data_IF_134761232491
#
_entry.id   IF_134761232491
#
_cell.length_a   1.000
_cell.length_b   1.000
_cell.length_c   1.000
_cell.angle_alpha   90.00
_cell.angle_beta   90.00
_cell.angle_gamma   90.00
#
_symmetry.space_group_name_H-M   'P 1'
#
loop_
_entity.id
_entity.type
_entity.pdbx_description
1 polymer ?
#
# COMPACT_ATOMS: atom_id res chain seq x y z
N UNK A 1 -2.84 18.04 -22.82
CA UNK A 1 -3.33 16.22 -22.41
C UNK A 1 -3.45 16.00 -20.56
N UNK A 2 -4.53 15.76 -20.93
CA UNK A 2 -5.43 15.57 -19.83
C UNK A 2 -4.66 14.53 -18.75
N UNK A 3 -3.83 14.81 -18.12
CA UNK A 3 -3.19 13.71 -17.02
C UNK A 3 -4.03 13.38 -15.81
N UNK A 4 -5.25 13.18 -16.09
CA UNK A 4 -6.09 12.40 -14.90
C UNK A 4 -6.53 11.36 -15.14
N UNK A 5 -6.59 10.07 -14.35
CA UNK A 5 -7.46 8.93 -14.36
C UNK A 5 -8.41 8.97 -15.03
N UNK A 6 -8.80 8.09 -15.78
CA UNK A 6 -10.07 7.89 -17.19
C UNK A 6 -10.80 6.82 -16.69
N UNK A 7 -12.02 6.81 -17.08
CA UNK A 7 -13.06 6.08 -16.05
C UNK A 7 -12.61 4.66 -17.12
N UNK A 8 -12.35 4.82 -18.71
CA UNK A 8 -11.70 3.82 -19.33
C UNK A 8 -10.54 2.59 -18.26
N UNK A 9 -9.57 3.37 -17.40
CA UNK A 9 -8.70 2.93 -16.94
C UNK A 9 -9.71 2.24 -15.69
N UNK A 10 -10.79 3.15 -15.39
CA UNK A 10 -11.11 2.18 -13.90
C UNK A 10 -12.04 0.96 -15.12
N UNK A 11 -13.04 1.07 -16.01
CA UNK A 11 -13.93 -0.13 -16.74
C UNK A 11 -12.48 -1.40 -16.53
N UNK A 12 -11.41 -1.13 -17.00
CA UNK A 12 -10.56 -1.78 -17.33
C UNK A 12 -9.89 -2.65 -15.66
N UNK A 13 -10.04 -2.19 -14.94
CA UNK A 13 -9.68 -2.35 -13.61
C UNK A 13 -10.83 -3.43 -12.83
N UNK A 14 -12.04 -2.85 -13.40
CA UNK A 14 -13.47 -3.23 -12.83
C UNK A 14 -13.39 -4.52 -13.52
N UNK A 15 -13.28 -4.69 -14.64
CA UNK A 15 -13.73 -5.77 -15.90
C UNK A 15 -12.56 -7.24 -15.52
N UNK A 16 -11.94 -7.05 -14.46
CA UNK A 16 -10.81 -8.14 -14.29
C UNK A 16 -10.70 -8.71 -12.63
N UNK A 17 -11.33 -8.03 -11.50
CA UNK A 17 -11.36 -8.20 -10.62
C UNK A 17 -12.56 -9.40 -9.83
N UNK A 18 -13.35 -9.83 -11.66
CA UNK A 18 -14.14 -10.79 -11.94
C UNK A 18 -13.74 -11.83 -12.15
N UNK A 19 -12.46 -12.01 -11.50
CA UNK A 19 -11.46 -13.82 -11.37
C UNK A 19 -12.41 -14.74 -10.46
N UNK A 20 -12.40 -14.46 -9.24
CA UNK A 20 -12.86 -15.11 -8.19
C UNK A 20 -13.86 -14.81 -7.53
N UNK A 21 -14.79 -13.92 -7.32
CA UNK A 21 -15.88 -13.78 -6.49
C UNK A 21 -17.50 -13.09 -7.17
N UNK A 22 -17.97 -13.75 -7.64
CA UNK A 22 -19.61 -13.09 -8.17
C UNK A 22 -20.05 -12.01 -7.39
N UNK A 23 -20.46 -12.15 -6.33
CA UNK A 23 -20.74 -11.06 -5.18
C UNK A 23 -19.72 -10.07 -5.18
N UNK A 24 -18.57 -10.14 -5.38
CA UNK A 24 -17.47 -8.87 -5.29
C UNK A 24 -17.61 -8.09 -6.73
N UNK A 25 -17.75 -8.98 -7.73
CA UNK A 25 -17.89 -8.48 -8.84
C UNK A 25 -19.27 -7.57 -9.18
N UNK A 26 -20.46 -7.96 -8.69
CA UNK A 26 -21.40 -7.38 -8.95
C UNK A 26 -21.49 -6.23 -8.08
N UNK A 27 -20.72 -5.99 -7.00
CA UNK A 27 -20.55 -5.03 -5.94
C UNK A 27 -19.81 -3.85 -6.49
N UNK A 28 -18.65 -4.41 -7.66
CA UNK A 28 -17.47 -3.32 -8.30
C UNK A 28 -18.75 -2.81 -9.37
N UNK A 29 -19.65 -3.46 -9.87
CA UNK A 29 -20.63 -3.00 -10.24
C UNK A 29 -21.41 -1.75 -10.31
N UNK A 30 -21.74 -2.38 -8.80
CA UNK A 30 -23.07 -1.49 -8.30
C UNK A 30 -22.08 -0.19 -7.83
N UNK A 31 -20.69 -0.11 -7.50
CA UNK A 31 -20.46 1.37 -6.93
C UNK A 31 -20.00 1.86 -8.07
N UNK A 32 -19.41 1.38 -9.16
CA UNK A 32 -19.18 2.10 -10.53
C UNK A 32 -20.27 2.62 -11.06
N UNK A 33 -21.76 2.30 -11.22
CA UNK A 33 -22.81 2.61 -11.60
C UNK A 33 -23.11 3.40 -10.62
N UNK A 34 -22.76 4.04 -9.28
CA UNK A 34 -23.63 4.69 -8.24
C UNK A 34 -23.20 6.39 -8.23
N UNK A 35 -23.84 7.03 -8.93
CA UNK A 35 -23.57 8.71 -8.55
C UNK A 35 -22.69 8.84 -7.29
N UNK A 36 -23.04 8.48 -5.93
CA UNK A 36 -22.69 8.19 -4.71
C UNK A 36 -21.71 8.04 -4.47
N UNK A 37 -20.50 7.64 -5.80
CA UNK A 37 -19.70 6.85 -5.17
C UNK A 37 -18.58 7.07 -6.54
N UNK A 38 -17.48 7.79 -6.52
CA UNK A 38 -15.82 7.64 -7.44
C UNK A 38 -15.06 6.80 -6.85
N UNK A 39 -14.64 5.61 -7.92
CA UNK A 39 -13.47 4.88 -7.84
C UNK A 39 -12.23 5.46 -7.92
N UNK A 40 -11.98 6.61 -8.96
CA UNK A 40 -10.72 7.34 -8.79
C UNK A 40 -10.12 8.20 -7.83
N UNK A 41 -11.40 8.95 -7.49
CA UNK A 41 -11.19 9.96 -5.71
C UNK A 41 -11.03 8.76 -4.69
N UNK A 42 -12.10 7.51 -4.38
CA UNK A 42 -11.54 6.80 -3.52
C UNK A 42 -10.01 6.10 -3.52
N UNK A 43 -9.54 5.54 -4.75
CA UNK A 43 -8.29 4.84 -4.88
C UNK A 43 -7.25 5.90 -4.56
N UNK A 44 -7.73 7.29 -5.01
CA UNK A 44 -6.11 8.56 -4.66
C UNK A 44 -6.54 8.62 -3.23
N UNK A 45 -7.41 8.69 -2.81
CA UNK A 45 -7.85 8.93 -1.08
C UNK A 45 -7.00 7.77 -0.20
N UNK A 46 -6.95 6.72 -0.87
CA UNK A 46 -6.41 5.39 -0.47
C UNK A 46 -4.46 6.07 -0.60
N UNK A 47 -4.23 6.55 -1.55
CA UNK A 47 -2.66 6.89 -1.61
C UNK A 47 -3.01 7.60 -0.55
N UNK A 48 -3.23 8.57 -0.42
CA UNK A 48 -3.43 9.92 -0.02
C UNK A 48 -3.33 9.82 1.85
N UNK A 49 -4.25 9.07 2.02
CA UNK A 49 -4.33 8.68 3.44
C UNK A 49 -3.07 7.80 3.78
N UNK A 50 -2.58 6.92 2.65
CA UNK A 50 -1.16 6.05 3.30
C UNK A 50 0.29 6.82 3.90
N UNK A 51 0.39 8.18 2.65
CA UNK A 51 1.39 8.52 2.57
C UNK A 51 1.35 9.43 3.73
N UNK A 52 0.26 10.54 4.05
CA UNK A 52 -0.15 10.85 4.60
C UNK A 52 0.03 10.29 6.41
N UNK A 53 -0.17 9.53 6.42
CA UNK A 53 0.12 8.78 7.95
C UNK A 53 1.05 8.07 8.04
N UNK A 54 1.65 7.38 7.24
CA UNK A 54 3.34 7.10 7.00
C UNK A 54 4.10 8.14 7.52
N UNK A 55 4.31 9.31 6.85
CA UNK A 55 4.72 10.26 7.23
C UNK A 55 4.42 11.34 8.71
N UNK A 56 2.99 11.45 8.76
CA UNK A 56 2.63 11.56 10.38
C UNK A 56 2.74 10.49 10.99
N UNK A 57 3.21 9.28 10.80
CA UNK A 57 4.14 8.20 12.11
C UNK A 57 5.13 8.67 12.20
N UNK A 58 6.86 9.12 11.30
CA UNK A 58 7.57 9.60 11.46
C UNK A 58 7.27 10.99 11.91
N UNK A 59 7.06 12.09 11.81
CA UNK A 59 6.66 12.87 13.11
C UNK A 59 6.85 12.22 14.44
N UNK A 60 5.77 11.81 14.58
CA UNK A 60 5.34 11.22 16.16
C UNK A 60 6.73 10.31 16.45
N UNK A 61 7.54 9.51 16.11
CA UNK A 61 8.34 8.99 16.17
C UNK A 61 9.99 9.89 16.38
N UNK A 62 9.78 10.96 16.13
CA UNK A 62 10.47 12.20 16.07
C UNK A 62 10.70 12.65 17.32
N UNK A 63 9.37 12.97 18.23
CA UNK A 63 9.04 14.00 18.95
C UNK A 63 9.45 13.57 19.88
N UNK A 64 9.05 11.88 20.25
CA UNK A 64 8.95 10.78 21.73
C UNK A 64 10.79 10.18 21.78
N UNK A 65 11.93 11.00 20.71
CA UNK A 65 13.09 10.72 20.81
C UNK A 65 13.42 12.23 21.62
N UNK A 66 12.59 13.45 21.22
CA UNK A 66 13.46 15.18 21.64
C UNK A 66 14.91 15.24 21.22
N UNK A 67 14.63 14.61 20.43
CA UNK A 67 16.15 15.08 19.42
C UNK A 67 16.03 15.62 18.75
N UNK A 68 17.11 16.49 18.05
CA UNK A 68 17.25 17.73 17.13
C UNK A 68 17.73 16.60 16.05
N UNK A 69 16.78 16.29 15.25
CA UNK A 69 17.18 15.42 13.90
C UNK A 69 16.39 16.11 12.68
N UNK A 70 17.36 16.20 11.84
CA UNK A 70 16.79 16.62 10.60
C UNK A 70 15.36 16.17 10.20
N UNK A 71 14.16 17.12 9.99
CA UNK A 71 13.45 16.08 9.23
C UNK A 71 13.48 15.82 8.34
N UNK A 72 13.85 15.02 7.21
CA UNK A 72 14.15 14.61 6.45
C UNK A 72 12.86 13.30 5.96
N UNK A 73 11.59 13.98 5.22
CA UNK A 73 10.90 13.43 4.84
C UNK A 73 10.48 13.41 3.39
N UNK A 74 10.72 12.24 2.77
CA UNK A 74 10.92 11.70 1.46
C UNK A 74 11.04 10.16 1.64
N UNK A 75 9.32 9.48 0.93
CA UNK A 75 9.33 8.66 0.21
C UNK A 75 10.54 8.12 -1.08
N UNK A 76 11.18 9.17 -1.56
CA UNK A 76 12.63 8.82 -2.65
C UNK A 76 13.78 8.38 -2.10
N UNK A 77 13.96 7.20 -3.07
CA UNK A 77 15.16 6.52 -2.54
C UNK A 77 16.44 7.41 -3.00
N UNK A 78 16.86 7.95 -1.98
CA UNK A 78 17.95 8.35 -2.20
C UNK A 78 19.02 7.50 -1.59
N UNK A 79 20.46 7.08 -2.22
CA UNK A 79 21.22 6.19 -1.97
C UNK A 79 22.38 7.67 -0.79
N UNK A 80 22.08 6.73 0.12
CA UNK A 80 22.21 7.11 1.64
C UNK A 80 22.62 5.88 2.27
N UNK A 81 23.36 6.27 3.32
CA UNK A 81 24.11 4.93 3.97
C UNK A 81 23.02 4.14 4.24
N UNK A 82 23.43 3.11 4.68
CA UNK A 82 22.40 2.35 5.53
C UNK A 82 22.36 2.68 7.74
N UNK A 83 20.90 3.00 7.85
CA UNK A 83 20.69 2.59 9.30
C UNK A 83 19.63 1.63 9.46
N UNK A 84 20.05 0.70 10.52
CA UNK A 84 19.32 0.24 10.57
C UNK A 84 18.05 0.36 11.65
N UNK A 85 17.76 1.51 12.49
CA UNK A 85 16.99 2.33 13.34
C UNK A 85 15.78 2.46 12.33
N UNK A 86 16.16 3.08 11.09
CA UNK A 86 15.39 3.69 9.83
C UNK A 86 14.64 2.78 9.10
N UNK A 87 15.02 1.55 9.07
CA UNK A 87 14.44 0.80 9.09
C UNK A 87 13.09 0.30 9.79
N UNK A 88 13.62 -0.12 10.98
CA UNK A 88 12.69 -0.17 12.31
C UNK A 88 11.74 0.75 12.05
N UNK A 89 11.85 2.10 12.01
CA UNK A 89 10.79 3.17 11.79
C UNK A 89 10.13 3.30 10.73
N UNK A 90 10.77 3.00 9.10
CA UNK A 90 9.82 2.78 7.95
C UNK A 90 8.84 1.26 8.28
N UNK A 91 9.76 0.30 8.93
CA UNK A 91 8.55 -0.52 9.15
C UNK A 91 7.36 -0.18 9.83
N UNK A 92 7.23 0.18 11.30
CA UNK A 92 6.79 0.86 11.94
C UNK A 92 5.45 1.92 11.17
N UNK A 93 6.43 2.46 10.62
CA UNK A 93 5.54 3.92 9.75
C UNK A 93 4.29 3.23 8.39
N UNK A 94 5.27 2.17 8.01
CA UNK A 94 4.45 1.27 7.08
C UNK A 94 2.97 0.38 7.74
N UNK A 95 3.05 -0.30 8.30
CA UNK A 95 2.32 -0.61 9.24
C UNK A 95 1.07 0.43 9.84
N UNK A 96 1.39 1.08 10.72
CA UNK A 96 0.91 2.40 11.31
C UNK A 96 -0.23 3.34 9.88
N UNK A 97 0.31 3.42 8.59
CA UNK A 97 -0.35 4.12 7.84
C UNK A 97 -1.46 2.84 6.73
N UNK A 98 -0.93 1.79 6.86
CA UNK A 98 -1.51 0.17 6.54
C UNK A 98 -3.26 0.33 7.13
N UNK A 99 -3.05 0.42 8.93
CA UNK A 99 -3.95 0.57 9.35
C UNK A 99 -4.80 1.05 9.67
N UNK A 100 -4.45 2.92 9.11
CA UNK A 100 -5.08 3.94 9.19
C UNK A 100 -6.00 3.86 7.73
N UNK A 101 -5.61 3.04 7.09
CA UNK A 101 -6.25 3.04 5.40
C UNK A 101 -7.10 1.91 5.34
N UNK A 102 -7.38 0.87 6.42
CA UNK A 102 -8.73 0.27 6.85
C UNK A 102 -9.69 0.58 7.62
N UNK A 103 -8.91 1.30 8.66
CA UNK A 103 -10.23 2.66 8.97
C UNK A 103 -11.27 3.45 8.22
N UNK A 104 -9.83 4.42 7.25
CA UNK A 104 -10.50 4.44 6.27
C UNK A 104 -11.54 4.10 5.37
N UNK A 105 -11.13 2.76 4.64
CA UNK A 105 -12.13 2.26 4.72
C UNK A 105 -13.37 1.82 4.67
N UNK A 106 -13.20 1.45 6.19
CA UNK A 106 -14.82 1.09 7.26
C UNK A 106 -15.26 2.79 7.10
N UNK A 107 -14.60 3.87 7.44
CA UNK A 107 -15.63 4.90 7.13
C UNK A 107 -15.96 5.34 5.79
N UNK A 108 -16.01 5.11 4.66
CA UNK A 108 -16.39 5.07 3.67
C UNK A 108 -17.46 4.09 3.53
N UNK A 109 -17.53 2.96 4.01
CA UNK A 109 -18.72 1.85 4.10
C UNK A 109 -19.68 2.42 4.68
N UNK A 110 -19.31 3.16 5.92
CA UNK A 110 -20.63 3.63 6.80
C UNK A 110 -21.04 4.63 5.99
N UNK A 111 -20.19 5.71 5.25
CA UNK A 111 -21.07 7.01 4.40
C UNK A 111 -21.86 6.06 3.62
N UNK A 112 -21.71 4.81 2.74
CA UNK A 112 -22.26 4.43 1.58
C UNK A 112 -23.59 3.66 2.42
N UNK A 113 -23.79 3.61 3.56
CA UNK A 113 -24.72 3.39 4.62
C UNK A 113 -24.84 1.53 4.45
N UNK A 114 -23.36 0.97 4.53
CA UNK A 114 -23.10 -0.07 4.97
C UNK A 114 -24.07 -1.82 4.66
N UNK A 115 -24.24 -0.80 2.96
CA UNK A 115 -24.91 -1.63 1.65
C UNK A 115 -24.90 -3.55 1.80
N UNK A 116 -23.39 -3.95 1.31
CA UNK A 116 -23.38 -5.15 1.60
C UNK A 116 -21.55 -5.42 2.38
N UNK A 117 -21.93 -7.04 2.75
CA UNK A 117 -20.00 -7.43 2.92
C UNK A 117 -19.52 -7.53 1.89
N UNK A 118 -20.23 -7.70 0.57
CA UNK A 118 -19.03 -7.54 -0.80
C UNK A 118 -18.76 -6.50 -1.12
N UNK A 119 -19.62 -5.13 -0.96
CA UNK A 119 -18.92 -3.69 -1.48
C UNK A 119 -17.83 -3.32 0.08
N UNK A 120 -18.19 -3.79 0.75
CA UNK A 120 -17.12 -3.87 2.07
C UNK A 120 -15.95 -4.56 1.01
N UNK A 121 -15.61 -5.79 1.16
CA UNK A 121 -14.54 -6.13 0.26
C UNK A 121 -13.74 -5.71 -0.92
N UNK A 122 -14.73 -5.24 -1.73
CA UNK A 122 -14.35 -4.88 -2.96
C UNK A 122 -13.66 -3.48 -2.67
N UNK A 123 -14.12 -2.44 -1.81
CA UNK A 123 -13.28 -1.60 -1.03
C UNK A 123 -12.10 -2.03 -0.31
N UNK A 124 -11.89 -2.76 0.20
CA UNK A 124 -10.15 -3.18 1.03
C UNK A 124 -9.47 -3.60 -0.38
N UNK A 125 -9.94 -4.03 -1.26
CA UNK A 125 -9.40 -4.96 -2.08
C UNK A 125 -9.10 -3.53 -2.56
N UNK A 126 -9.62 -2.32 -3.80
CA UNK A 126 -9.10 -1.25 -3.91
C UNK A 126 -7.88 -0.93 -3.22
N UNK A 127 -8.44 -0.50 -1.80
CA UNK A 127 -7.38 0.06 -0.89
C UNK A 127 -6.21 -0.49 -0.58
N UNK A 128 -5.95 -1.55 -0.93
CA UNK A 128 -4.69 -2.82 -0.65
C UNK A 128 -3.89 -2.26 -1.82
N UNK A 129 -4.82 -2.15 -3.45
CA UNK A 129 -4.30 -2.54 -4.53
C UNK A 129 -4.08 -0.49 -4.61
N UNK A 130 -4.36 0.25 -4.13
CA UNK A 130 -4.40 1.49 -4.23
C UNK A 130 -2.32 1.50 -3.47
N UNK A 131 -2.53 1.30 -2.17
CA UNK A 131 -1.26 1.10 -1.66
C UNK A 131 -0.27 0.49 -2.01
N UNK A 132 -0.24 -0.75 -3.25
CA UNK A 132 0.74 -1.38 -3.58
C UNK A 132 1.05 -0.35 -5.07
N UNK A 133 0.15 -0.11 -5.65
CA UNK A 133 0.92 0.85 -6.76
C UNK A 133 1.25 2.01 -6.59
N UNK A 134 0.82 2.79 -4.81
CA UNK A 134 2.01 4.05 -4.33
C UNK A 134 3.34 3.28 -4.44
N UNK A 135 3.15 2.19 -4.12
CA UNK A 135 4.50 1.77 -3.73
C UNK A 135 5.56 1.75 -4.52
N UNK A 136 4.91 0.93 -5.55
CA UNK A 136 5.33 0.62 -6.91
C UNK A 136 5.59 1.70 -7.83
N UNK A 137 5.47 2.72 -7.60
CA UNK A 137 4.79 4.31 -8.74
C UNK A 137 6.47 4.73 -7.71
N UNK A 138 6.96 4.31 -6.92
CA UNK A 138 7.84 5.02 -6.38
C UNK A 138 9.28 4.04 -6.38
N UNK A 139 8.89 2.70 -6.69
CA UNK A 139 10.35 1.83 -6.96
C UNK A 139 10.60 1.79 -8.32
N UNK A 140 9.47 1.97 -8.95
CA UNK A 140 9.39 1.96 -10.37
C UNK A 140 10.23 3.65 -11.05
N UNK A 141 10.51 4.57 -10.37
CA UNK A 141 10.94 6.00 -10.36
C UNK A 141 10.22 6.39 -11.16
N UNK A 142 8.85 6.54 -11.31
CA UNK A 142 7.86 7.17 -11.82
C UNK A 142 7.14 8.40 -11.53
N UNK A 143 7.29 8.57 -10.09
CA UNK A 143 6.59 9.88 -9.80
C UNK A 143 7.84 11.05 -10.19
N UNK A 144 8.67 11.41 -10.23
CA UNK A 144 9.40 12.10 -10.79
C UNK A 144 9.80 12.43 -12.13
N UNK A 145 8.86 11.60 -12.93
CA UNK A 145 8.95 11.70 -14.61
C UNK A 145 7.89 12.35 -15.03
N UNK A 146 7.80 13.81 -16.08
CA UNK A 146 6.96 14.63 -16.53
C UNK A 146 6.05 14.53 -17.07
N UNK A 147 7.31 13.36 -17.97
CA UNK A 147 5.80 12.94 -19.72
C UNK A 147 6.23 11.76 -20.08
N UNK A 148 5.70 10.99 -20.62
CA UNK A 148 5.94 9.82 -21.44
C UNK A 148 6.47 9.95 -22.64
N UNK A 149 7.48 9.20 -22.70
CA UNK A 149 7.51 7.55 -22.46
C UNK A 149 8.00 7.99 -20.96
N UNK A 150 7.49 6.83 -20.16
CA UNK A 150 8.09 6.70 -18.49
C UNK A 150 9.34 5.12 -18.99
N UNK A 151 10.49 5.10 -18.07
CA UNK A 151 11.33 4.53 -18.03
C UNK A 151 11.48 4.15 -16.64
N UNK A 152 11.11 2.79 -16.78
CA UNK A 152 11.41 1.92 -15.41
C UNK A 152 13.32 2.33 -15.34
N UNK A 153 13.15 2.83 -13.93
CA UNK A 153 14.32 2.72 -13.17
C UNK A 153 14.16 2.13 -11.34
N UNK A 154 14.84 0.46 -11.56
CA UNK A 154 14.81 -0.34 -10.94
C UNK A 154 16.21 -0.54 -10.19
N UNK A 155 16.14 -0.57 -8.39
CA UNK A 155 17.19 -0.88 -7.67
C UNK A 155 17.09 -2.69 -7.62
N UNK A 156 18.23 -3.47 -7.96
CA UNK A 156 18.28 -4.30 -7.08
C UNK A 156 17.91 -4.77 -5.72
N UNK A 157 17.42 -5.76 -5.44
CA UNK A 157 17.10 -6.36 -4.21
C UNK A 157 18.14 -6.36 -3.22
N UNK A 158 17.58 -5.91 -2.18
CA UNK A 158 18.74 -5.49 -1.01
C UNK A 158 18.09 -5.79 0.59
N UNK A 159 18.69 -5.83 1.71
CA UNK A 159 18.31 -5.98 2.82
C UNK A 159 18.46 -4.59 3.92
N UNK A 160 20.07 -4.49 3.62
CA UNK A 160 20.59 -3.58 4.27
C UNK A 160 21.92 -2.78 3.61
N UNK A 161 21.54 -2.24 2.74
CA UNK A 161 22.15 -1.13 1.64
C UNK A 161 21.97 0.28 1.81
N UNK A 162 20.95 0.57 2.04
CA UNK A 162 20.67 1.67 1.86
C UNK A 162 19.77 2.50 2.96
N UNK A 163 19.39 3.91 3.19
CA UNK A 163 18.29 4.54 4.56
C UNK A 163 16.96 3.36 4.70
N UNK A 164 16.22 3.44 3.41
CA UNK A 164 15.16 3.15 3.66
C UNK A 164 14.78 1.23 2.99
N UNK A 165 14.30 0.35 3.82
CA UNK A 165 13.67 -0.76 3.06
C UNK A 165 14.02 -0.80 1.63
N UNK A 166 14.05 -1.87 0.88
CA UNK A 166 13.76 -2.03 -0.43
C UNK A 166 12.46 -2.19 -0.45
N UNK A 167 11.37 -1.71 -1.62
CA UNK A 167 10.67 -1.87 -1.99
C UNK A 167 9.53 -3.11 -1.83
N UNK A 168 10.49 -3.99 -2.25
CA UNK A 168 9.82 -5.41 -2.32
C UNK A 168 9.02 -6.00 0.02
N UNK A 169 10.43 -5.40 0.42
CA UNK A 169 10.29 -5.47 2.09
C UNK A 169 8.92 -4.51 2.65
N UNK A 170 9.17 -3.58 2.06
CA UNK A 170 7.77 -2.57 2.40
C UNK A 170 6.40 -3.13 1.78
N UNK A 171 6.32 -3.34 0.32
CA UNK A 171 5.14 -4.45 0.42
C UNK A 171 4.38 -5.54 0.56
N UNK A 172 5.92 -6.42 0.99
CA UNK A 172 5.16 -7.24 1.88
C UNK A 172 4.51 -7.18 3.23
N UNK A 173 5.24 -6.09 4.23
CA UNK A 173 5.15 -5.61 5.34
C UNK A 173 3.81 -4.76 5.33
N UNK A 174 3.33 -4.02 4.05
CA UNK A 174 2.34 -3.34 4.25
C UNK A 174 0.96 -4.22 3.92
N UNK A 175 1.08 -5.46 2.87
CA UNK A 175 0.21 -6.17 2.95
C UNK A 175 0.19 -7.47 4.13
N UNK A 176 0.99 -7.73 4.69
CA UNK A 176 0.78 -8.31 6.17
C UNK A 176 -0.25 -7.46 7.20
N UNK A 177 0.03 -5.97 7.26
CA UNK A 177 -0.13 -5.26 8.30
C UNK A 177 -1.79 -4.66 8.09
N UNK A 178 -2.07 -4.96 6.75
CA UNK A 178 -3.52 -4.85 6.16
C UNK A 178 -3.75 -6.06 6.30
N UNK A 179 -3.33 -7.01 5.99
CA UNK A 179 -3.72 -8.15 6.16
C UNK A 179 -4.70 -8.42 7.83
N UNK A 180 -3.49 -8.20 8.31
CA UNK A 180 -3.68 -8.12 9.82
C UNK A 180 -4.92 -7.23 10.67
N UNK A 181 -4.95 -5.98 10.23
CA UNK A 181 -5.68 -4.61 10.64
C UNK A 181 -7.25 -5.50 10.18
N UNK A 182 -7.09 -6.23 9.21
CA UNK A 182 -9.08 -6.78 8.51
C UNK A 182 -9.00 -8.32 9.49
N UNK A 183 -8.36 -9.19 9.93
CA UNK A 183 -8.45 -10.32 10.44
C UNK A 183 -8.88 -10.25 12.23
N UNK A 184 -8.02 -9.30 12.53
CA UNK A 184 -8.28 -8.62 14.06
C UNK A 184 -9.53 -7.60 14.34
N UNK A 185 -9.91 -6.52 12.84
CA UNK A 185 -11.08 -5.89 13.52
C UNK A 185 -12.14 -6.44 12.52
N UNK A 186 -12.43 -7.74 12.08
CA UNK A 186 -13.40 -7.86 11.07
C UNK A 186 -13.02 -9.29 10.85
N UNK A 187 -13.11 -10.12 11.86
CA UNK A 187 -13.08 -11.91 11.69
C UNK A 187 -14.10 -12.47 10.79
N UNK A 188 -15.44 -11.70 11.25
CA UNK A 188 -16.32 -12.14 10.60
C UNK A 188 -17.10 -11.79 8.76
N UNK A 189 -15.68 -11.02 8.21
CA UNK A 189 -15.61 -10.96 6.84
C UNK A 189 -15.31 -11.48 5.99
N UNK A 190 -15.00 -13.08 6.22
CA UNK A 190 -14.37 -14.14 5.66
C UNK A 190 -13.46 -13.86 4.56
N UNK A 191 -12.76 -13.08 4.57
CA UNK A 191 -11.73 -12.76 3.21
C UNK A 191 -10.70 -13.76 3.59
N UNK A 192 -10.02 -14.53 3.38
CA UNK A 192 -8.64 -15.23 2.82
C UNK A 192 -7.67 -14.75 2.40
N UNK A 193 -6.85 -14.34 2.98
CA UNK A 193 -5.32 -13.67 2.83
C UNK A 193 -4.81 -13.97 1.06
N UNK A 194 -5.05 -15.15 0.10
CA UNK A 194 -4.75 -15.62 -0.48
C UNK A 194 -5.86 -14.65 -1.64
N UNK A 195 -6.90 -14.26 -1.41
CA UNK A 195 -8.05 -13.67 -2.04
C UNK A 195 -7.61 -12.38 -1.71
N UNK A 196 -7.47 -11.79 -0.71
CA UNK A 196 -6.90 -9.89 -0.57
C UNK A 196 -5.81 -10.12 -1.58
N UNK A 197 -4.68 -11.27 -1.72
CA UNK A 197 -3.28 -10.66 -2.38
C UNK A 197 -3.66 -10.85 -3.92
N UNK A 198 -4.49 -11.91 -3.95
CA UNK A 198 -4.56 -12.07 -5.52
C UNK A 198 -5.56 -10.61 -6.36
N UNK A 199 -6.65 -10.65 -5.79
CA UNK A 199 -7.61 -9.59 -6.06
C UNK A 199 -6.81 -7.51 -6.22
N UNK A 200 -5.98 -7.56 -4.97
CA UNK A 200 -5.62 -6.43 -4.91
C UNK A 200 -4.28 -6.13 -6.08
N UNK A 201 -3.46 -7.45 -6.02
CA UNK A 201 -2.19 -7.58 -7.35
C UNK A 201 -3.08 -7.06 -8.98
N UNK A 202 -4.01 -7.71 -9.08
CA UNK A 202 -4.94 -7.73 -9.90
C UNK A 202 -5.14 -6.77 -10.90
N UNK A 203 -5.87 -5.79 -9.65
CA UNK A 203 -5.96 -4.24 -9.97
C UNK A 203 -5.17 -3.52 -10.37
N UNK A 204 -3.62 -3.47 -8.98
CA UNK A 204 -2.28 -2.85 -9.53
C UNK A 204 -2.04 -3.13 -10.96
N UNK A 205 -1.93 -4.44 -11.44
CA UNK A 205 -1.25 -5.04 -12.39
C UNK A 205 -2.26 -4.48 -14.13
N UNK A 206 -3.54 -4.40 -13.66
CA UNK A 206 -4.01 -3.69 -14.70
C UNK A 206 -3.55 -1.93 -15.16
N UNK A 207 -3.55 -1.74 -13.39
CA UNK A 207 -2.91 -0.10 -13.61
C UNK A 207 -2.01 0.04 -14.53
N UNK A 208 -1.20 -0.44 -13.84
CA UNK A 208 0.52 -0.69 -14.46
C UNK A 208 0.75 -0.98 -15.97
N UNK A 209 -0.54 -2.33 -16.54
CA UNK A 209 -0.36 -2.11 -17.74
C UNK A 209 -0.63 -1.04 -19.06
N UNK A 210 -1.66 -0.18 -18.36
CA UNK A 210 -2.02 0.97 -18.81
C UNK A 210 -1.29 2.28 -18.74
N UNK A 211 -0.24 2.50 -17.70
CA UNK A 211 0.43 2.88 -17.40
C UNK A 211 1.94 3.19 -18.05
N UNK A 212 2.15 1.57 -18.23
CA UNK A 212 3.59 1.39 -19.06
C UNK A 212 3.18 0.10 -19.86
N UNK A 213 2.48 0.52 -21.45
CA UNK A 213 1.89 -0.60 -22.08
C UNK A 213 3.37 -1.00 -22.75
N UNK A 214 4.38 -0.57 -22.79
CA UNK A 214 5.69 -1.12 -23.30
C UNK A 214 6.48 -1.90 -22.58
N UNK A 215 5.93 -2.51 -21.28
CA UNK A 215 6.82 -2.97 -20.54
C UNK A 215 5.70 -4.24 -19.87
N UNK A 216 6.68 -5.43 -19.88
CA UNK A 216 5.69 -6.86 -19.54
C UNK A 216 5.86 -6.29 -17.92
N UNK A 217 4.68 -5.75 -17.50
CA UNK A 217 4.02 -5.38 -15.95
C UNK A 217 4.06 -6.82 -15.19
N UNK A 218 3.75 -8.11 -15.56
CA UNK A 218 3.77 -8.84 -15.31
C UNK A 218 4.67 -9.68 -14.83
N UNK A 219 5.58 -10.00 -15.57
CA UNK A 219 7.24 -10.13 -15.35
C UNK A 219 7.72 -9.19 -14.09
N UNK A 220 7.39 -7.55 -14.01
CA UNK A 220 8.21 -6.94 -13.45
C UNK A 220 7.36 -7.04 -12.08
N UNK A 221 6.35 -7.25 -11.79
CA UNK A 221 5.61 -7.33 -10.25
C UNK A 221 6.21 -8.80 -9.98
N UNK A 222 5.99 -9.63 -10.73
CA UNK A 222 6.01 -10.97 -10.55
C UNK A 222 7.56 -11.67 -10.13
N UNK A 223 8.84 -10.68 -10.61
CA UNK A 223 10.35 -11.03 -10.71
C UNK A 223 10.86 -9.66 -9.36
N UNK A 224 10.31 -8.92 -9.05
CA UNK A 224 10.34 -8.35 -8.04
C UNK A 224 9.73 -8.15 -6.88
N UNK A 225 8.62 -8.59 -6.45
CA UNK A 225 7.88 -9.08 -4.97
C UNK A 225 8.23 -10.22 -4.99
N UNK A 226 7.95 -11.42 -5.89
CA UNK A 226 7.93 -12.76 -5.65
C UNK A 226 9.06 -13.85 -5.34
N UNK A 227 10.49 -13.48 -6.12
CA UNK A 227 11.50 -13.99 -6.41
C UNK A 227 12.37 -13.66 -5.23
N UNK A 228 12.10 -12.38 -4.54
CA UNK A 228 12.75 -12.79 -3.02
C UNK A 228 11.63 -12.48 -1.41
N UNK A 229 10.40 -13.27 -1.56
CA UNK A 229 9.48 -12.91 -1.25
C UNK A 229 10.01 -13.48 0.40
N UNK A 230 11.05 -14.33 0.60
CA UNK A 230 11.78 -15.44 1.69
C UNK A 230 12.76 -14.81 2.47
N UNK A 231 13.38 -13.58 1.68
CA UNK A 231 14.45 -12.96 2.29
C UNK A 231 13.80 -11.55 2.71
N UNK A 232 12.68 -10.85 2.46
CA UNK A 232 11.98 -10.03 2.70
C UNK A 232 10.94 -10.48 4.22
N UNK A 233 10.26 -11.71 4.06
CA UNK A 233 10.03 -11.87 5.18
C UNK A 233 10.85 -12.32 6.41
N UNK A 234 11.93 -12.84 6.32
CA UNK A 234 12.62 -12.89 7.51
C UNK A 234 13.16 -11.61 7.55
N UNK A 235 13.16 -10.17 6.81
CA UNK A 235 13.96 -9.43 7.43
C UNK A 235 12.82 -8.52 7.76
N UNK A 236 11.68 -8.31 7.71
CA UNK A 236 10.49 -8.18 8.16
C UNK A 236 10.57 -8.60 9.47
N UNK A 237 10.44 -9.76 9.86
CA UNK A 237 10.65 -10.61 11.38
C UNK A 237 11.30 -10.34 11.98
N UNK A 238 12.82 -9.50 11.64
CA UNK A 238 13.98 -9.21 11.94
C UNK A 238 13.38 -7.66 12.57
N UNK A 239 12.82 -6.53 11.60
CA UNK A 239 12.75 -5.37 12.13
C UNK A 239 11.17 -5.63 13.01
N UNK A 240 10.50 -6.65 12.91
CA UNK A 240 9.56 -6.65 13.82
C UNK A 240 9.64 -6.73 15.43
N UNK A 241 10.78 -7.58 15.53
CA UNK A 241 11.57 -7.98 16.86
C UNK A 241 12.27 -6.82 17.36
N UNK A 242 13.23 -5.76 16.71
CA UNK A 242 13.62 -5.07 16.72
C UNK A 242 12.54 -4.20 17.22
N UNK A 243 11.11 -3.93 16.46
CA UNK A 243 10.18 -2.71 16.58
C UNK A 243 9.60 -2.85 18.08
N UNK A 244 9.76 -3.80 18.43
CA UNK A 244 9.12 -4.22 20.09
C UNK A 244 10.01 -3.50 21.00
N UNK A 245 10.82 -3.45 20.60
CA UNK A 245 12.20 -3.37 21.40
C UNK A 245 12.29 -1.38 21.38
N UNK A 246 12.34 -0.96 20.10
CA UNK A 246 12.65 -0.01 20.39
C UNK A 246 11.53 1.37 21.18
N UNK A 247 12.28 2.37 21.52
CA UNK A 247 11.77 3.06 22.68
C UNK A 247 11.06 4.08 22.03
N UNK A 248 10.96 4.80 21.23
CA UNK A 248 9.83 5.33 20.66
C UNK A 248 8.72 5.33 20.13
N UNK A 249 8.90 3.72 19.35
CA UNK A 249 7.82 2.59 18.88
C UNK A 249 6.85 2.53 19.92
N UNK A 250 7.80 2.22 21.58
CA UNK A 250 6.70 1.50 22.66
C UNK A 250 5.85 2.99 23.34
N UNK A 251 6.88 3.59 23.24
CA UNK A 251 5.97 5.10 24.02
C UNK A 251 4.87 5.66 23.27
N UNK A 252 4.97 5.31 21.64
CA UNK A 252 3.64 5.69 20.90
C UNK A 252 2.68 4.45 21.00
N UNK A 253 2.70 3.43 21.29
CA UNK A 253 1.68 2.43 21.55
C UNK A 253 1.15 2.70 22.67
N UNK A 254 2.29 2.34 24.44
CA UNK A 254 1.53 2.97 25.62
C UNK A 254 0.91 4.28 25.54
N UNK A 255 1.09 5.09 24.58
CA UNK A 255 -0.20 6.59 24.62
C UNK A 255 -1.06 6.87 23.77
N UNK A 256 -1.70 5.87 24.12
CA UNK A 256 -3.33 5.48 23.32
C UNK A 256 -3.61 6.69 23.33
N UNK A 257 -3.50 7.44 22.77
CA UNK A 257 -5.23 8.75 23.27
C UNK A 257 -6.74 7.78 22.77
#
# INVERSE_FOLDING_TARGET
>A
MNSKFTNKLFDDIIFAAFLNEKDVSDAFTDLYESNDFQFSEYMLDCSIQFTFYHEFRHIRQFDEMHGKSDLFLSESFSVQEFDFRKHIWEYDADKSAAHQVVLYVLSIHRKLGYKSKAILKCLLFSALSSLIITKYLFYFGLISQISPPYKIDISNFYTKKNWHPHPTVSAMNIFDSFNLSIEDGLPNLGINTQDLLTNSLYIAKLYFKILLPEYDVEKLISENMFSHINEANQYNDLLHQYALTDSAIKKLIKNKI
#
